data_IF_444956161016
#
_entry.id   IF_444956161016
#
_cell.length_a   1.000
_cell.length_b   1.000
_cell.length_c   1.000
_cell.angle_alpha   90.00
_cell.angle_beta   90.00
_cell.angle_gamma   90.00
#
_symmetry.space_group_name_H-M   'P 1'
#
loop_
_entity.id
_entity.type
_entity.pdbx_description
1 polymer ?
#
# COMPACT_ATOMS: atom_id res chain seq x y z
N UNK A 1 51.56 43.83 44.03
CA UNK A 1 50.05 44.24 44.04
C UNK A 1 50.05 42.96 42.64
N UNK A 2 49.78 41.81 42.90
CA UNK A 2 49.83 40.74 41.63
C UNK A 2 48.06 40.92 41.99
N UNK A 3 47.56 41.34 40.74
CA UNK A 3 46.25 40.90 40.66
C UNK A 3 46.12 39.47 40.24
N UNK A 4 45.65 38.64 40.63
CA UNK A 4 45.50 37.18 40.55
C UNK A 4 44.30 37.21 39.07
N UNK A 5 45.01 36.96 38.24
CA UNK A 5 43.98 37.11 36.38
C UNK A 5 43.20 35.66 36.66
N UNK A 6 42.23 35.55 36.57
CA UNK A 6 41.13 34.61 37.04
C UNK A 6 41.01 34.07 34.78
N UNK A 7 41.71 33.39 34.42
CA UNK A 7 41.49 32.69 33.64
C UNK A 7 40.52 31.67 33.25
N UNK A 8 39.60 31.46 34.27
CA UNK A 8 38.41 30.55 33.93
C UNK A 8 37.25 31.45 33.01
N UNK A 9 37.17 32.59 32.69
CA UNK A 9 36.06 33.32 32.39
C UNK A 9 36.79 33.56 30.71
N UNK A 10 37.79 33.00 30.18
CA UNK A 10 38.29 33.40 28.92
C UNK A 10 37.51 32.04 28.02
N UNK A 11 37.65 32.91 27.04
CA UNK A 11 37.16 31.91 25.78
C UNK A 11 38.59 31.08 25.27
N UNK A 12 38.14 30.05 24.39
CA UNK A 12 39.28 29.08 24.42
C UNK A 12 40.55 29.96 23.41
N UNK A 13 39.94 31.19 21.97
CA UNK A 13 40.70 31.55 21.36
C UNK A 13 41.60 32.75 22.50
N UNK A 14 41.29 33.31 23.56
CA UNK A 14 41.70 34.31 24.34
C UNK A 14 42.85 33.53 25.38
N UNK A 15 42.48 32.15 25.46
CA UNK A 15 43.03 31.12 26.42
C UNK A 15 44.47 31.07 25.20
N UNK A 16 44.60 30.62 24.12
CA UNK A 16 45.78 30.39 22.86
C UNK A 16 46.07 31.35 23.18
N UNK A 17 45.65 32.81 23.10
CA UNK A 17 46.60 34.11 23.06
C UNK A 17 47.44 34.72 23.97
N UNK A 18 46.86 33.80 24.88
CA UNK A 18 47.91 34.29 26.12
C UNK A 18 48.99 33.25 26.43
N UNK A 19 48.47 31.73 26.48
CA UNK A 19 49.38 31.31 26.39
C UNK A 19 50.40 31.28 25.33
N UNK A 20 50.60 32.03 23.84
CA UNK A 20 51.39 32.41 22.93
C UNK A 20 52.42 33.63 23.94
N UNK A 21 51.95 34.44 24.93
CA UNK A 21 52.43 36.07 25.53
C UNK A 21 52.72 35.67 26.39
N UNK A 22 52.18 34.41 27.15
CA UNK A 22 53.29 34.29 28.47
C UNK A 22 54.64 34.13 28.54
N UNK A 23 55.44 34.66 29.26
CA UNK A 23 57.07 34.33 29.77
C UNK A 23 57.24 33.13 30.36
N UNK A 24 56.93 31.60 30.15
CA UNK A 24 56.87 30.50 30.82
C UNK A 24 58.02 30.21 31.86
N UNK A 25 59.25 31.08 31.41
CA UNK A 25 60.43 30.86 32.69
C UNK A 25 59.91 31.90 33.99
N UNK A 26 59.33 32.98 33.35
CA UNK A 26 59.05 34.07 34.50
C UNK A 26 58.08 33.34 35.50
N UNK A 27 56.60 32.66 34.55
CA UNK A 27 55.76 32.74 34.89
C UNK A 27 55.16 31.26 34.85
N UNK A 28 55.22 30.26 35.33
CA UNK A 28 55.46 28.54 34.87
C UNK A 28 54.48 28.05 35.29
N UNK A 29 53.30 28.42 36.51
CA UNK A 29 52.36 28.38 37.28
C UNK A 29 51.01 28.75 36.26
N UNK A 30 51.20 30.41 35.75
CA UNK A 30 50.14 30.70 34.87
C UNK A 30 50.15 30.04 33.96
N UNK A 31 51.47 30.06 33.26
CA UNK A 31 51.34 28.98 31.73
C UNK A 31 50.70 27.26 32.26
N UNK A 32 50.86 26.99 33.29
CA UNK A 32 50.26 25.09 33.21
C UNK A 32 48.50 25.59 33.63
N UNK A 33 48.05 26.55 34.16
CA UNK A 33 47.08 26.56 34.42
C UNK A 33 45.88 26.86 33.22
N UNK A 34 46.54 27.71 32.32
CA UNK A 34 45.89 28.61 30.81
C UNK A 34 46.34 26.82 29.94
N UNK A 35 47.27 26.27 29.77
CA UNK A 35 46.98 24.70 29.33
C UNK A 35 46.36 24.07 29.49
N UNK A 36 46.10 24.03 30.88
CA UNK A 36 45.01 22.85 31.22
C UNK A 36 43.56 23.00 31.02
N UNK A 37 43.00 24.16 31.27
CA UNK A 37 42.17 25.21 30.64
C UNK A 37 41.78 25.28 29.18
N UNK A 38 42.39 25.03 28.59
CA UNK A 38 42.70 24.73 26.93
C UNK A 38 42.23 23.24 26.81
N UNK A 39 43.01 22.68 27.05
CA UNK A 39 42.88 21.38 27.48
C UNK A 39 41.59 20.69 27.43
N UNK A 40 40.90 21.27 28.60
CA UNK A 40 39.39 21.27 29.60
C UNK A 40 38.49 21.37 27.96
N UNK A 41 38.79 22.56 27.58
CA UNK A 41 38.04 23.15 27.15
C UNK A 41 38.15 22.62 25.72
N UNK A 42 38.68 22.00 24.81
CA UNK A 42 38.74 21.32 24.05
C UNK A 42 38.28 19.98 23.93
N UNK A 43 38.71 19.15 25.24
CA UNK A 43 38.60 18.14 25.46
C UNK A 43 36.35 18.22 25.36
N UNK A 44 35.94 19.28 26.44
CA UNK A 44 34.58 19.37 26.59
C UNK A 44 33.90 19.72 24.98
N UNK A 45 34.34 20.30 24.65
CA UNK A 45 33.75 20.43 22.64
C UNK A 45 33.78 19.23 21.92
N UNK A 46 34.92 18.71 22.33
CA UNK A 46 35.13 17.54 21.21
C UNK A 46 34.11 16.18 22.07
N UNK A 47 33.74 16.15 23.23
CA UNK A 47 32.75 14.98 24.03
C UNK A 47 31.23 15.78 23.32
N UNK A 48 30.97 17.29 23.15
CA UNK A 48 29.55 17.50 22.67
C UNK A 48 29.76 17.46 21.30
N UNK A 49 30.48 17.36 20.75
CA UNK A 49 30.43 16.87 19.30
C UNK A 49 30.38 15.37 18.88
N UNK A 50 30.63 15.02 19.70
CA UNK A 50 30.55 13.42 19.55
C UNK A 50 28.94 12.86 20.04
N UNK A 51 28.80 13.67 21.28
CA UNK A 51 27.46 13.42 21.93
C UNK A 51 26.36 13.99 20.53
N UNK A 52 26.55 14.98 19.97
CA UNK A 52 25.62 15.58 18.63
C UNK A 52 25.81 15.01 17.78
N UNK A 53 26.28 13.78 17.68
CA UNK A 53 26.52 12.58 16.33
C UNK A 53 25.91 11.88 16.39
N UNK A 54 25.57 11.07 17.64
CA UNK A 54 24.96 9.93 18.01
C UNK A 54 23.26 10.22 18.31
N UNK A 55 22.66 11.61 18.29
CA UNK A 55 21.47 12.04 18.52
C UNK A 55 20.79 12.09 16.84
N UNK A 56 19.56 10.77 16.99
CA UNK A 56 18.67 10.84 15.67
C UNK A 56 18.22 12.21 15.73
N UNK A 57 18.43 13.23 14.95
CA UNK A 57 17.86 14.37 14.80
C UNK A 57 16.39 14.60 14.08
N UNK A 58 15.54 15.61 14.67
CA UNK A 58 14.59 15.86 13.62
C UNK A 58 14.42 15.23 12.29
N UNK A 59 14.67 15.39 11.46
CA UNK A 59 14.71 15.00 10.01
C UNK A 59 14.47 13.25 10.21
N UNK A 60 15.19 12.29 11.11
CA UNK A 60 15.10 11.26 10.79
C UNK A 60 14.08 10.67 11.47
N UNK A 61 12.87 11.27 12.18
CA UNK A 61 11.56 10.68 12.89
C UNK A 61 11.03 11.30 12.03
N UNK A 62 11.08 12.13 10.88
CA UNK A 62 10.15 12.87 9.96
C UNK A 62 9.92 11.56 9.16
N UNK A 63 11.13 11.10 8.28
CA UNK A 63 11.74 10.11 7.62
C UNK A 63 10.65 8.62 7.90
N UNK A 64 11.24 8.22 9.58
CA UNK A 64 10.06 7.30 10.10
C UNK A 64 9.06 7.26 10.12
N UNK A 65 8.37 8.93 10.25
CA UNK A 65 6.55 9.20 9.82
C UNK A 65 6.32 8.39 8.84
N UNK A 66 7.35 8.88 7.87
CA UNK A 66 6.46 8.95 6.14
C UNK A 66 6.32 7.41 5.87
N UNK A 67 7.44 6.56 6.98
CA UNK A 67 6.88 5.27 6.60
C UNK A 67 5.37 4.21 6.48
N UNK A 68 4.59 5.46 7.44
CA UNK A 68 3.40 5.11 7.38
C UNK A 68 2.09 4.98 6.07
N UNK A 69 3.21 6.20 5.29
CA UNK A 69 2.45 5.91 4.08
C UNK A 69 2.22 5.14 3.09
N UNK A 70 1.16 4.74 2.44
CA UNK A 70 0.38 3.19 2.17
C UNK A 70 1.83 3.44 0.61
N UNK A 71 1.87 2.05 0.42
CA UNK A 71 2.76 1.63 -0.35
C UNK A 71 3.95 2.10 -0.44
N UNK A 72 4.45 3.16 -0.54
CA UNK A 72 5.46 4.34 -0.80
C UNK A 72 6.42 4.35 0.46
N UNK A 73 5.48 4.33 1.62
CA UNK A 73 6.47 4.22 2.93
C UNK A 73 6.90 3.01 3.15
N UNK A 74 7.06 1.82 2.68
CA UNK A 74 7.89 0.51 2.47
C UNK A 74 9.06 0.98 2.58
N UNK A 75 9.61 2.02 1.59
CA UNK A 75 11.16 2.70 1.15
C UNK A 75 11.20 3.67 1.93
N UNK A 76 10.75 4.77 2.67
CA UNK A 76 10.73 5.09 4.16
C UNK A 76 11.52 4.18 5.45
N UNK A 77 10.47 3.27 5.47
CA UNK A 77 10.54 2.59 6.77
C UNK A 77 11.88 2.13 6.44
N UNK A 78 12.25 1.34 5.48
CA UNK A 78 13.81 0.61 5.17
C UNK A 78 14.84 1.86 5.61
N UNK A 79 14.64 3.21 4.87
CA UNK A 79 15.24 4.16 5.01
C UNK A 79 15.60 4.11 6.48
N UNK A 80 14.84 4.14 7.23
CA UNK A 80 14.48 4.75 8.94
C UNK A 80 15.24 3.78 9.72
N UNK A 81 15.03 2.28 9.44
CA UNK A 81 15.72 1.19 10.34
C UNK A 81 17.34 1.22 9.57
N UNK A 82 17.58 1.50 8.56
CA UNK A 82 19.27 1.23 8.35
C UNK A 82 19.99 2.96 8.87
N UNK A 83 19.28 4.04 8.84
CA UNK A 83 19.44 5.20 9.51
C UNK A 83 19.85 4.62 11.25
N UNK A 84 18.71 3.85 11.94
CA UNK A 84 18.42 3.69 13.09
C UNK A 84 19.41 2.53 13.48
N UNK A 85 19.96 1.55 12.68
CA UNK A 85 21.28 1.02 12.71
C UNK A 85 22.37 2.05 12.52
N UNK A 86 23.30 2.99 12.23
CA UNK A 86 23.62 3.55 11.86
C UNK A 86 24.61 4.87 13.35
N UNK A 87 22.80 5.26 13.35
CA UNK A 87 23.16 6.30 14.55
C UNK A 87 22.69 5.29 15.92
N UNK A 88 22.72 4.07 16.34
CA UNK A 88 22.89 2.81 17.30
C UNK A 88 21.47 3.39 18.17
N UNK A 89 20.02 3.82 17.57
CA UNK A 89 18.92 4.10 17.70
C UNK A 89 17.96 3.17 17.83
N UNK A 90 17.51 2.69 18.48
CA UNK A 90 16.45 2.13 18.73
C UNK A 90 15.22 2.31 18.37
N UNK A 91 14.67 3.50 18.58
CA UNK A 91 13.46 3.87 18.46
C UNK A 91 12.66 4.20 16.85
N UNK A 92 13.92 4.85 16.40
CA UNK A 92 14.03 4.69 14.65
C UNK A 92 13.77 4.01 14.29
N UNK A 93 14.60 2.24 14.25
CA UNK A 93 14.10 1.08 14.31
C UNK A 93 12.96 0.96 14.35
N UNK A 94 12.28 0.41 15.30
CA UNK A 94 10.88 0.23 15.76
C UNK A 94 9.93 1.43 15.04
N UNK A 95 10.08 2.45 14.94
CA UNK A 95 8.85 3.23 13.84
C UNK A 95 9.40 2.97 12.39
N UNK A 96 10.20 3.01 11.69
CA UNK A 96 10.24 2.13 10.49
C UNK A 96 9.76 0.67 10.26
N UNK A 97 9.80 -0.04 11.30
CA UNK A 97 9.35 -1.52 10.92
C UNK A 97 7.82 -1.57 11.87
N UNK A 98 7.62 -0.62 12.30
CA UNK A 98 5.63 -0.48 12.25
C UNK A 98 5.53 0.48 11.04
N UNK A 99 6.15 1.08 10.25
CA UNK A 99 5.23 1.77 8.94
C UNK A 99 5.26 0.66 8.07
N UNK A 100 6.31 -0.27 8.10
CA UNK A 100 5.76 -1.55 7.06
C UNK A 100 5.06 -2.32 7.11
N UNK A 101 4.86 -2.67 8.95
CA UNK A 101 4.02 -3.55 9.81
C UNK A 101 2.75 -3.12 9.23
N UNK A 102 2.49 -1.72 9.33
CA UNK A 102 1.08 -1.32 9.00
C UNK A 102 0.79 -1.47 7.71
N UNK A 103 1.35 -1.16 6.49
CA UNK A 103 1.69 -1.48 5.37
C UNK A 103 1.07 -3.15 4.99
N UNK A 104 1.75 -3.99 5.52
CA UNK A 104 1.52 -5.45 5.45
C UNK A 104 -0.06 -5.46 5.81
N UNK A 105 -0.37 -5.45 7.03
CA UNK A 105 -1.82 -5.32 7.50
C UNK A 105 -2.78 -4.35 6.86
N UNK A 106 -2.33 -3.20 6.85
CA UNK A 106 -3.88 -2.96 5.95
C UNK A 106 -3.80 -3.64 4.23
N UNK A 107 -2.58 -4.08 3.30
CA UNK A 107 -3.08 -4.19 2.12
C UNK A 107 -3.51 -6.14 2.19
N UNK A 108 -2.77 -6.82 3.02
CA UNK A 108 -2.96 -7.84 3.91
C UNK A 108 -4.42 -8.37 3.97
N UNK A 109 -5.04 -7.15 4.92
CA UNK A 109 -6.66 -7.07 5.31
C UNK A 109 -7.43 -6.88 3.82
N UNK A 110 -7.12 -6.15 3.26
CA UNK A 110 -7.81 -6.12 2.02
C UNK A 110 -7.64 -6.72 0.81
N UNK A 111 -6.62 -7.82 1.05
CA UNK A 111 -6.16 -9.08 0.30
C UNK A 111 -7.46 -10.15 0.57
N UNK A 112 -7.25 -10.36 1.92
CA UNK A 112 -7.93 -11.23 2.66
C UNK A 112 -9.35 -10.71 2.28
N UNK A 113 -10.19 -9.40 2.89
CA UNK A 113 -11.90 -9.65 2.79
C UNK A 113 -12.05 -9.20 0.95
N UNK A 114 -10.83 -8.79 0.30
CA UNK A 114 -11.29 -8.49 -1.26
C UNK A 114 -11.22 -10.11 -1.86
N UNK A 115 -10.20 -11.14 -1.89
CA UNK A 115 -10.18 -12.55 -2.16
C UNK A 115 -10.56 -13.71 -1.55
N UNK A 116 -10.38 -13.65 0.17
CA UNK A 116 -10.70 -14.85 0.52
C UNK A 116 -11.57 -14.81 1.43
N UNK A 117 -12.15 -13.86 1.72
CA UNK A 117 -13.56 -13.91 2.74
C UNK A 117 -14.87 -14.12 2.10
N UNK A 118 -15.48 -15.09 2.35
CA UNK A 118 -16.76 -15.59 1.77
C UNK A 118 -17.69 -14.68 2.47
N UNK A 119 -18.82 -14.40 1.97
CA UNK A 119 -20.01 -13.73 2.16
C UNK A 119 -19.73 -12.00 2.79
N UNK A 120 -18.83 -11.80 2.14
CA UNK A 120 -18.03 -10.25 2.70
C UNK A 120 -18.57 -9.32 2.10
N UNK A 121 -18.38 -8.07 2.07
CA UNK A 121 -19.16 -6.89 1.03
C UNK A 121 -18.69 -7.02 -0.08
N UNK A 122 -17.04 -7.51 -0.36
CA UNK A 122 -17.11 -7.43 -1.35
C UNK A 122 -17.79 -8.28 -2.38
N UNK A 123 -18.35 -9.21 -2.09
CA UNK A 123 -18.82 -10.58 -2.69
C UNK A 123 -20.03 -9.91 -3.07
N UNK A 124 -20.73 -9.58 -2.01
CA UNK A 124 -21.99 -8.10 -2.42
C UNK A 124 -21.55 -7.33 -3.64
N UNK A 125 -20.58 -6.57 -3.58
CA UNK A 125 -20.11 -5.75 -4.41
C UNK A 125 -20.67 -6.19 -6.17
N UNK A 126 -19.40 -7.91 -5.68
CA UNK A 126 -19.36 -8.01 -7.25
C UNK A 126 -20.91 -8.69 -8.01
N UNK A 127 -21.37 -9.10 -7.00
CA UNK A 127 -23.08 -9.94 -7.31
C UNK A 127 -24.08 -8.75 -7.95
N UNK A 128 -23.58 -7.29 -7.21
CA UNK A 128 -24.56 -6.85 -7.74
C UNK A 128 -24.05 -5.71 -8.96
N UNK A 129 -22.53 -6.08 -9.30
CA UNK A 129 -22.05 -5.77 -10.64
C UNK A 129 -22.38 -6.85 -11.53
N UNK A 130 -22.30 -8.16 -11.10
CA UNK A 130 -22.34 -9.48 -12.34
C UNK A 130 -23.96 -9.09 -12.51
N UNK A 131 -24.77 -8.89 -11.77
CA UNK A 131 -26.25 -8.78 -12.07
C UNK A 131 -26.80 -7.58 -13.14
N UNK A 132 -25.86 -6.65 -12.98
CA UNK A 132 -25.88 -5.14 -13.58
C UNK A 132 -25.25 -5.74 -15.13
N UNK A 133 -24.29 -6.12 -15.13
CA UNK A 133 -23.58 -6.66 -16.65
C UNK A 133 -24.27 -7.67 -17.05
N UNK A 134 -24.70 -8.82 -16.81
CA UNK A 134 -25.40 -9.70 -17.13
C UNK A 134 -26.92 -9.26 -17.46
N UNK A 135 -27.18 -7.79 -16.95
CA UNK A 135 -28.86 -7.44 -17.54
C UNK A 135 -28.17 -6.58 -18.99
N UNK A 136 -27.37 -5.90 -18.74
CA UNK A 136 -26.71 -5.52 -20.05
C UNK A 136 -26.52 -6.57 -21.38
N UNK A 137 -25.69 -7.80 -20.63
CA UNK A 137 -25.69 -8.74 -21.89
C UNK A 137 -26.69 -9.07 -22.56
N UNK A 138 -27.75 -9.39 -21.44
CA UNK A 138 -29.28 -10.04 -22.30
C UNK A 138 -29.64 -8.78 -23.13
N UNK A 139 -29.81 -7.43 -23.07
CA UNK A 139 -29.73 -6.53 -23.64
C UNK A 139 -28.65 -6.61 -25.19
N UNK A 140 -27.82 -7.25 -24.91
CA UNK A 140 -26.57 -6.83 -26.30
C UNK A 140 -27.16 -8.29 -26.79
N UNK A 141 -27.41 -9.88 -26.63
CA UNK A 141 -27.94 -10.91 -26.82
C UNK A 141 -28.93 -10.51 -28.06
N UNK A 142 -29.87 -10.07 -27.08
CA UNK A 142 -31.45 -10.03 -28.23
C UNK A 142 -31.31 -8.90 -29.20
N UNK A 143 -30.19 -8.18 -29.28
CA UNK A 143 -30.00 -6.76 -30.23
C UNK A 143 -29.42 -7.75 -31.55
N UNK A 144 -28.16 -8.54 -30.94
CA UNK A 144 -27.70 -9.24 -31.53
C UNK A 144 -28.20 -10.42 -33.00
N UNK A 145 -29.53 -11.32 -32.15
CA UNK A 145 -30.75 -11.75 -32.91
C UNK A 145 -31.26 -10.74 -33.76
N UNK A 146 -31.69 -9.77 -33.23
CA UNK A 146 -32.77 -8.59 -34.35
C UNK A 146 -31.51 -8.17 -35.48
N UNK A 147 -30.49 -8.83 -35.60
CA UNK A 147 -29.45 -8.18 -36.50
C UNK A 147 -29.17 -9.09 -37.57
N UNK A 148 -29.09 -10.60 -37.14
CA UNK A 148 -28.44 -11.88 -37.62
C UNK A 148 -29.55 -12.71 -37.87
N UNK A 149 -30.71 -12.67 -37.32
CA UNK A 149 -31.55 -13.64 -37.03
C UNK A 149 -31.87 -14.77 -36.54
N UNK A 150 -30.77 -15.11 -35.85
CA UNK A 150 -30.28 -15.66 -34.67
C UNK A 150 -29.90 -15.20 -33.35
N UNK A 151 -29.90 -16.07 -32.58
CA UNK A 151 -28.62 -15.72 -31.07
C UNK A 151 -27.22 -16.19 -31.23
N UNK A 152 -26.08 -15.77 -30.52
CA UNK A 152 -25.12 -15.78 -31.26
C UNK A 152 -24.64 -17.05 -30.63
N UNK A 153 -23.82 -18.08 -31.46
CA UNK A 153 -23.35 -19.33 -31.15
C UNK A 153 -22.62 -19.49 -29.79
N UNK A 154 -21.92 -18.37 -29.26
CA UNK A 154 -21.38 -17.72 -27.90
C UNK A 154 -21.41 -16.87 -27.17
N UNK A 155 -20.35 -16.27 -26.59
CA UNK A 155 -20.28 -14.87 -25.90
C UNK A 155 -19.29 -14.40 -26.23
N UNK A 156 -18.54 -14.77 -27.06
CA UNK A 156 -16.84 -15.21 -27.62
C UNK A 156 -17.62 -14.64 -29.22
N UNK A 157 -18.35 -14.93 -29.65
CA UNK A 157 -19.00 -14.66 -30.99
C UNK A 157 -19.80 -12.88 -30.41
N UNK A 158 -20.65 -13.14 -30.01
CA UNK A 158 -21.16 -11.54 -29.71
C UNK A 158 -20.11 -10.61 -29.39
N UNK A 159 -18.97 -10.90 -28.41
CA UNK A 159 -18.01 -10.11 -28.20
C UNK A 159 -16.54 -9.56 -29.19
N UNK A 160 -17.09 -10.73 -30.14
CA UNK A 160 -16.39 -10.17 -31.53
C UNK A 160 -17.24 -8.94 -32.59
N UNK A 161 -18.61 -9.13 -32.48
CA UNK A 161 -19.72 -8.33 -33.07
C UNK A 161 -19.74 -7.02 -32.11
N UNK A 162 -19.48 -6.89 -30.96
CA UNK A 162 -19.24 -5.61 -30.57
C UNK A 162 -18.55 -4.78 -31.36
N UNK A 163 -19.00 -3.07 -31.34
CA UNK A 163 -18.08 -1.92 -31.45
C UNK A 163 -16.88 -2.04 -30.37
N UNK A 164 -15.86 -1.47 -31.24
CA UNK A 164 -14.34 -1.49 -29.90
C UNK A 164 -14.84 -0.79 -28.83
N UNK A 165 -15.97 0.17 -28.89
CA UNK A 165 -16.05 1.26 -27.61
C UNK A 165 -17.62 0.48 -26.89
N UNK A 166 -17.84 -0.57 -27.11
CA UNK A 166 -18.97 -1.15 -26.07
C UNK A 166 -18.55 -1.03 -24.87
N UNK A 167 -19.54 -0.89 -23.95
CA UNK A 167 -18.97 -1.41 -22.75
C UNK A 167 -20.46 -2.32 -22.50
N UNK A 168 -20.66 -2.90 -23.09
CA UNK A 168 -21.27 -4.56 -22.64
C UNK A 168 -20.12 -5.42 -22.34
N UNK A 169 -19.71 -5.74 -20.82
CA UNK A 169 -19.12 -6.51 -20.40
C UNK A 169 -19.58 -8.16 -19.96
N UNK A 170 -18.69 -8.55 -21.12
CA UNK A 170 -19.28 -10.35 -20.92
C UNK A 170 -18.69 -11.04 -19.77
N UNK A 171 -17.11 -11.00 -19.04
CA UNK A 171 -16.82 -11.54 -18.14
C UNK A 171 -17.65 -11.60 -16.58
N UNK A 172 -17.48 -12.46 -16.12
CA UNK A 172 -18.31 -13.27 -14.84
C UNK A 172 -17.53 -12.59 -13.66
N UNK A 173 -18.37 -11.48 -13.10
CA UNK A 173 -17.49 -10.81 -12.42
C UNK A 173 -17.78 -11.00 -10.64
N UNK A 174 -18.11 -11.97 -10.62
CA UNK A 174 -18.55 -12.78 -9.27
C UNK A 174 -16.88 -14.04 -9.47
N UNK A 175 -16.09 -14.05 -10.04
CA UNK A 175 -15.11 -15.02 -10.17
C UNK A 175 -13.93 -13.79 -9.40
N UNK A 176 -13.58 -14.59 -8.23
CA UNK A 176 -12.18 -14.21 -7.99
C UNK A 176 -10.99 -14.43 -8.23
N UNK A 177 -10.96 -15.26 -8.87
CA UNK A 177 -9.46 -16.07 -9.76
C UNK A 177 -8.37 -14.79 -10.21
N UNK A 178 -7.18 -14.79 -10.57
CA UNK A 178 -6.90 -13.98 -11.06
C UNK A 178 -5.79 -14.40 -12.64
N UNK A 179 -6.15 -15.54 -12.77
CA UNK A 179 -5.72 -16.75 -13.70
C UNK A 179 -6.39 -16.73 -14.88
N UNK A 180 -7.77 -16.72 -14.81
CA UNK A 180 -8.28 -17.13 -15.62
C UNK A 180 -9.57 -16.17 -16.44
N UNK A 181 -9.59 -15.06 -17.04
CA UNK A 181 -10.95 -14.04 -17.28
C UNK A 181 -12.52 -15.30 -17.68
N UNK A 182 -13.36 -15.79 -17.00
CA UNK A 182 -14.37 -16.80 -17.30
C UNK A 182 -15.74 -15.75 -17.90
N UNK A 183 -15.78 -16.16 -19.12
CA UNK A 183 -17.30 -15.68 -19.48
C UNK A 183 -18.49 -15.78 -18.64
N UNK A 184 -19.26 -15.02 -19.15
CA UNK A 184 -20.61 -15.90 -17.99
C UNK A 184 -21.22 -16.79 -18.52
N UNK A 185 -21.97 -17.94 -17.92
CA UNK A 185 -22.12 -19.07 -18.73
C UNK A 185 -23.24 -18.57 -19.47
N UNK A 186 -23.36 -18.96 -20.71
CA UNK A 186 -24.01 -19.08 -22.02
C UNK A 186 -24.85 -20.11 -22.67
N UNK A 187 -25.84 -20.20 -23.11
CA UNK A 187 -26.13 -21.81 -23.73
C UNK A 187 -27.49 -21.42 -24.23
N UNK A 188 -27.70 -21.51 -25.80
CA UNK A 188 -28.88 -21.79 -26.77
C UNK A 188 -29.78 -22.74 -26.48
N UNK A 189 -31.20 -22.60 -26.06
CA UNK A 189 -31.67 -23.84 -25.92
C UNK A 189 -32.63 -23.90 -27.23
N UNK A 190 -33.09 -23.36 -28.17
CA UNK A 190 -33.31 -23.43 -29.21
C UNK A 190 -33.82 -22.00 -29.73
N UNK A 191 -34.27 -21.56 -31.20
CA UNK A 191 -34.41 -20.62 -31.88
C UNK A 191 -34.68 -19.19 -31.19
N UNK A 192 -35.69 -19.72 -29.88
CA UNK A 192 -36.12 -18.30 -28.97
C UNK A 192 -36.15 -18.48 -28.25
N UNK A 193 -34.87 -19.29 -27.37
CA UNK A 193 -34.67 -19.30 -26.04
C UNK A 193 -33.05 -19.74 -25.55
N UNK A 194 -32.95 -19.12 -24.52
CA UNK A 194 -31.18 -19.32 -24.43
C UNK A 194 -31.07 -18.85 -23.03
N UNK A 195 -29.86 -19.66 -22.39
CA UNK A 195 -29.42 -19.54 -20.70
C UNK A 195 -28.87 -18.62 -20.33
N UNK A 196 -28.34 -17.57 -19.73
CA UNK A 196 -27.51 -16.94 -19.25
C UNK A 196 -27.18 -16.47 -17.76
N UNK A 197 -26.19 -16.72 -16.95
CA UNK A 197 -26.08 -16.62 -15.73
C UNK A 197 -24.34 -16.31 -15.41
N UNK A 198 -24.54 -16.03 -14.12
CA UNK A 198 -23.29 -16.29 -13.32
C UNK A 198 -23.21 -17.46 -12.96
N UNK A 199 -21.37 -17.73 -13.10
CA UNK A 199 -20.79 -18.96 -11.82
C UNK A 199 -20.92 -18.99 -10.58
N UNK A 200 -21.19 -17.61 -9.95
CA UNK A 200 -20.78 -17.58 -8.91
C UNK A 200 -19.18 -17.40 -8.24
N UNK A 201 -19.11 -17.27 -6.91
CA UNK A 201 -17.80 -17.34 -6.90
C UNK A 201 -17.19 -18.85 -6.56
N UNK A 202 -18.53 -20.02 -6.10
CA UNK A 202 -17.36 -21.37 -6.59
C UNK A 202 -16.72 -21.33 -7.92
N UNK A 203 -17.45 -21.14 -9.02
CA UNK A 203 -17.33 -21.36 -10.51
C UNK A 203 -18.31 -22.74 -11.39
N UNK A 204 -19.43 -23.05 -10.59
CA UNK A 204 -20.47 -23.87 -10.81
C UNK A 204 -21.16 -23.33 -11.16
N UNK A 205 -21.93 -24.44 -11.98
CA UNK A 205 -23.59 -23.67 -12.24
C UNK A 205 -24.58 -24.38 -11.40
N UNK A 206 -26.10 -23.84 -11.47
CA UNK A 206 -27.05 -24.39 -10.64
C UNK A 206 -26.73 -24.51 -9.06
N UNK A 207 -25.85 -23.54 -8.72
CA UNK A 207 -25.52 -23.28 -7.08
C UNK A 207 -26.06 -22.27 -6.14
N UNK A 208 -26.54 -21.91 -5.25
CA UNK A 208 -27.18 -21.14 -4.71
C UNK A 208 -26.53 -19.73 -4.77
N UNK A 209 -24.96 -19.23 -5.38
CA UNK A 209 -24.24 -18.39 -5.33
C UNK A 209 -24.16 -18.01 -6.71
N UNK A 210 -25.36 -18.84 -8.03
CA UNK A 210 -25.79 -18.23 -9.21
C UNK A 210 -26.11 -16.91 -9.09
N UNK A 211 -25.85 -15.90 -10.17
CA UNK A 211 -26.38 -14.55 -10.19
C UNK A 211 -27.12 -14.63 -11.60
N UNK A 212 -28.10 -13.92 -11.63
CA UNK A 212 -29.05 -13.94 -12.79
C UNK A 212 -29.18 -12.22 -12.89
N UNK A 213 -29.40 -12.42 -14.44
CA UNK A 213 -30.01 -10.96 -14.61
C UNK A 213 -31.30 -10.55 -14.28
N UNK A 214 -31.07 -9.23 -14.18
CA UNK A 214 -32.88 -8.92 -13.75
C UNK A 214 -33.95 -8.77 -14.65
N UNK A 215 -35.21 -9.48 -14.08
CA UNK A 215 -35.99 -9.92 -15.46
C UNK A 215 -35.95 -8.92 -16.23
N UNK A 216 -36.11 -9.30 -17.17
CA UNK A 216 -37.00 -8.53 -18.57
C UNK A 216 -37.79 -9.24 -19.33
N UNK A 217 -38.97 -8.55 -20.02
CA UNK A 217 -40.07 -9.31 -20.61
C UNK A 217 -40.14 -8.88 -22.20
N UNK A 218 -40.25 -10.19 -22.87
CA UNK A 218 -40.47 -10.00 -24.22
C UNK A 218 -39.19 -10.48 -24.96
N UNK A 219 -37.98 -11.09 -24.36
CA UNK A 219 -36.99 -11.81 -24.40
C UNK A 219 -36.72 -13.36 -24.58
N UNK A 220 -36.29 -13.66 -25.11
CA UNK A 220 -35.75 -14.91 -25.30
C UNK A 220 -35.21 -16.07 -23.60
N UNK A 221 -34.54 -14.97 -22.88
CA UNK A 221 -33.93 -15.28 -21.95
C UNK A 221 -34.90 -15.91 -20.70
N UNK A 222 -34.73 -17.31 -20.69
CA UNK A 222 -34.96 -18.51 -19.55
C UNK A 222 -34.41 -18.31 -17.83
N UNK A 223 -35.00 -17.15 -17.25
CA UNK A 223 -34.70 -16.98 -15.75
C UNK A 223 -34.42 -17.88 -14.97
N UNK A 224 -35.86 -18.82 -15.21
CA UNK A 224 -35.72 -19.89 -14.28
C UNK A 224 -35.01 -20.96 -14.04
N UNK A 225 -34.10 -20.91 -13.10
CA UNK A 225 -33.24 -21.99 -13.47
C UNK A 225 -33.53 -22.63 -11.72
N UNK A 226 -34.64 -23.60 -12.09
CA UNK A 226 -34.92 -24.77 -11.05
C UNK A 226 -33.69 -25.08 -10.51
N UNK A 227 -33.06 -24.98 -9.34
CA UNK A 227 -31.93 -26.04 -8.80
C UNK A 227 -33.40 -27.55 -8.93
N UNK A 228 -32.90 -28.11 -9.49
CA UNK A 228 -33.17 -29.84 -8.83
C UNK A 228 -32.46 -29.75 -7.92
N UNK A 229 -32.37 -29.43 -6.58
CA UNK A 229 -32.18 -29.97 -5.40
C UNK A 229 -32.71 -32.04 -5.77
N UNK A 230 -31.80 -32.19 -6.24
CA UNK A 230 -31.90 -33.73 -6.74
C UNK A 230 -30.53 -34.50 -6.57
N UNK A 231 -30.01 -34.90 -5.82
CA UNK A 231 -29.00 -36.15 -5.38
C UNK A 231 -28.50 -36.22 -4.37
#
# INVERSE_FOLDING_TARGET
MDSNIDYSKYSLVELIDVRENIDREAYPDRFNEVNRLITEQMLEKNRTIEQTKDSAGCLAYVIGGMSFIPLIGVLFGIIAIVWGFKVKHSKLKYVGSAGILFTVILYGSLGYFGFVQEDGVYDELRATMAKTQLTSAVQAIEFYKVQNGSYPESLEVLQKSLPENSMVFLNDSTQVNMGEVKLYYYEVINENSYHIRSYGRDGLINTPDDILPNPIMNVGLIADYQVESGL
#
